data_IF_810658988336
#
_entry.id   IF_810658988336
#
_cell.length_a   1.000
_cell.length_b   1.000
_cell.length_c   1.000
_cell.angle_alpha   90.00
_cell.angle_beta   90.00
_cell.angle_gamma   90.00
#
_symmetry.space_group_name_H-M   'P 1'
#
loop_
_entity.id
_entity.type
_entity.pdbx_description
1 polymer ?
#
# COMPACT_ATOMS: atom_id res chain seq x y z
N UNK A 1 -80.87 -19.75 29.32
CA UNK A 1 -80.77 -19.75 28.31
C UNK A 1 -80.11 -19.14 26.99
N UNK A 2 -78.91 -19.83 26.78
CA UNK A 2 -78.26 -19.03 25.47
C UNK A 2 -76.97 -19.94 25.43
N UNK A 3 -76.75 -20.82 24.89
CA UNK A 3 -75.68 -21.37 24.43
C UNK A 3 -74.75 -20.96 23.57
N UNK A 4 -73.67 -20.30 23.96
CA UNK A 4 -72.29 -19.50 23.26
C UNK A 4 -71.40 -21.00 22.44
N UNK A 5 -71.45 -20.96 22.03
CA UNK A 5 -70.30 -21.47 21.08
C UNK A 5 -69.00 -21.04 20.64
N UNK A 6 -67.96 -21.23 21.10
CA UNK A 6 -66.62 -21.18 21.14
C UNK A 6 -65.61 -21.79 19.76
N UNK A 7 -65.90 -20.93 18.74
CA UNK A 7 -65.15 -21.30 17.37
C UNK A 7 -63.24 -21.24 17.68
N UNK A 8 -62.93 -22.68 17.32
CA UNK A 8 -61.32 -22.51 17.53
C UNK A 8 -61.08 -22.69 16.46
N UNK A 9 -60.04 -20.67 16.18
CA UNK A 9 -59.56 -21.17 15.09
C UNK A 9 -57.95 -21.72 15.13
N UNK A 10 -57.96 -23.07 14.23
CA UNK A 10 -55.94 -23.14 14.22
C UNK A 10 -55.84 -22.32 13.43
N UNK A 11 -55.00 -21.41 13.77
CA UNK A 11 -54.10 -21.35 12.54
C UNK A 11 -52.74 -21.91 12.34
N UNK A 12 -52.71 -22.71 10.99
CA UNK A 12 -51.46 -23.45 10.83
C UNK A 12 -50.63 -22.79 10.43
N UNK A 13 -49.12 -22.47 11.09
CA UNK A 13 -47.83 -22.31 11.12
C UNK A 13 -47.22 -23.13 9.98
N UNK A 14 -47.38 -22.53 8.59
CA UNK A 14 -46.49 -23.05 7.50
C UNK A 14 -44.69 -22.14 7.81
N UNK A 15 -44.16 -23.27 8.96
CA UNK A 15 -42.60 -22.69 8.64
C UNK A 15 -42.00 -23.19 7.26
N UNK A 16 -42.14 -22.27 6.23
CA UNK A 16 -41.18 -22.13 5.07
C UNK A 16 -40.06 -22.21 5.79
N UNK A 17 -39.04 -23.29 5.65
CA UNK A 17 -37.70 -23.40 5.81
C UNK A 17 -37.15 -23.35 4.36
N UNK A 18 -36.32 -21.89 4.19
CA UNK A 18 -35.59 -21.82 3.18
C UNK A 18 -34.46 -22.48 3.51
N UNK A 19 -33.75 -23.40 2.84
CA UNK A 19 -32.92 -24.30 2.47
C UNK A 19 -31.89 -23.59 1.71
N UNK A 20 -31.29 -22.49 2.19
CA UNK A 20 -29.67 -22.20 1.91
C UNK A 20 -29.21 -23.04 1.49
N UNK A 21 -29.11 -23.64 0.32
CA UNK A 21 -27.81 -24.44 0.03
C UNK A 21 -26.80 -23.39 -0.24
N UNK A 22 -25.65 -23.35 0.85
CA UNK A 22 -24.34 -23.07 0.23
C UNK A 22 -23.78 -23.66 -0.75
N UNK A 23 -23.42 -23.58 -1.55
CA UNK A 23 -22.96 -23.51 -2.78
C UNK A 23 -21.52 -23.67 -2.40
N UNK A 24 -20.91 -24.63 -1.91
CA UNK A 24 -19.56 -24.62 -1.63
C UNK A 24 -18.66 -25.03 -3.34
N UNK A 25 -18.51 -23.58 -3.92
CA UNK A 25 -17.45 -24.30 -5.06
C UNK A 25 -16.50 -24.84 -4.77
N UNK A 26 -16.22 -25.87 -4.74
CA UNK A 26 -14.96 -26.71 -4.44
C UNK A 26 -13.96 -26.30 -5.38
N UNK A 27 -12.98 -25.24 -5.20
CA UNK A 27 -11.94 -24.71 -5.87
C UNK A 27 -11.18 -26.17 -5.91
N UNK A 28 -11.10 -26.04 -7.48
CA UNK A 28 -10.27 -27.16 -8.14
C UNK A 28 -8.54 -27.17 -7.74
N UNK A 29 -8.21 -27.68 -6.98
CA UNK A 29 -6.49 -27.74 -5.98
C UNK A 29 -6.46 -27.59 -7.63
N UNK A 30 -4.83 -26.90 -7.59
CA UNK A 30 -3.88 -26.52 -8.61
C UNK A 30 -3.23 -27.64 -8.17
N UNK A 31 -2.93 -28.79 -9.51
CA UNK A 31 -2.16 -29.86 -9.42
C UNK A 31 -1.45 -30.03 -10.32
N UNK A 32 0.08 -30.25 -10.61
CA UNK A 32 0.79 -30.63 -11.89
C UNK A 32 2.22 -31.95 -11.47
N UNK A 33 2.77 -31.80 -12.75
CA UNK A 33 3.66 -33.25 -12.74
C UNK A 33 4.69 -32.16 -13.23
N UNK A 34 6.42 -32.93 -12.63
CA UNK A 34 7.55 -32.16 -12.75
C UNK A 34 7.89 -32.74 -13.71
N UNK A 35 8.77 -31.92 -15.32
CA UNK A 35 9.37 -32.54 -15.56
C UNK A 35 10.86 -32.95 -15.03
N UNK A 36 11.40 -33.99 -16.49
CA UNK A 36 12.42 -34.45 -15.94
C UNK A 36 13.85 -33.95 -15.70
N UNK A 37 14.77 -33.83 -15.11
CA UNK A 37 15.45 -32.46 -14.37
C UNK A 37 14.92 -31.60 -13.95
N UNK A 38 13.94 -31.12 -13.71
CA UNK A 38 13.15 -29.82 -13.25
C UNK A 38 13.18 -30.04 -10.88
N UNK A 39 14.21 -29.03 -10.74
CA UNK A 39 13.93 -29.47 -9.12
C UNK A 39 13.08 -28.45 -8.83
N UNK A 40 12.70 -28.18 -7.58
CA UNK A 40 11.34 -27.77 -6.58
C UNK A 40 11.45 -26.70 -6.66
N UNK A 41 12.31 -25.28 -7.07
CA UNK A 41 12.23 -24.50 -6.75
C UNK A 41 11.53 -23.61 -8.76
N UNK A 42 12.58 -24.53 -9.62
CA UNK A 42 12.13 -24.32 -10.63
C UNK A 42 10.38 -25.32 -11.57
N UNK A 43 9.80 -25.96 -10.71
CA UNK A 43 8.75 -26.52 -10.45
C UNK A 43 7.63 -25.52 -9.89
N UNK A 44 7.96 -25.04 -9.04
CA UNK A 44 7.16 -23.99 -8.36
C UNK A 44 6.54 -22.38 -9.19
N UNK A 45 7.97 -22.04 -9.36
CA UNK A 45 8.60 -20.91 -10.62
C UNK A 45 7.81 -21.09 -11.50
N UNK A 46 7.70 -22.42 -12.61
CA UNK A 46 7.04 -23.35 -13.53
C UNK A 46 5.76 -22.38 -13.31
N UNK A 47 4.81 -23.21 -11.98
CA UNK A 47 3.32 -23.44 -11.95
C UNK A 47 2.79 -21.97 -11.61
N UNK A 48 4.06 -20.66 -11.29
CA UNK A 48 3.73 -19.43 -11.14
C UNK A 48 3.39 -19.22 -9.34
N UNK A 49 4.44 -20.01 -8.98
CA UNK A 49 4.65 -19.90 -7.32
C UNK A 49 6.05 -19.26 -7.17
N UNK A 50 6.13 -18.03 -6.36
CA UNK A 50 7.03 -17.80 -6.06
C UNK A 50 7.82 -18.65 -5.17
N UNK A 51 8.87 -18.77 -4.93
CA UNK A 51 9.82 -19.87 -4.04
C UNK A 51 9.80 -19.62 -2.87
N UNK A 52 10.05 -18.72 -2.67
CA UNK A 52 10.19 -17.96 -0.88
C UNK A 52 9.43 -17.88 -0.25
N UNK A 53 7.82 -17.86 -0.70
CA UNK A 53 6.45 -17.85 0.01
C UNK A 53 6.32 -19.04 0.23
N UNK A 54 5.87 -19.78 -1.10
CA UNK A 54 5.23 -21.08 -1.08
C UNK A 54 5.90 -22.31 -0.99
N UNK A 55 7.36 -22.55 -0.98
CA UNK A 55 8.18 -24.05 -1.02
C UNK A 55 7.82 -24.51 0.32
N UNK A 56 7.98 -23.77 1.35
CA UNK A 56 7.49 -24.88 3.14
C UNK A 56 6.00 -25.27 2.99
N UNK A 57 5.16 -24.72 2.68
CA UNK A 57 3.35 -24.87 2.37
C UNK A 57 3.32 -26.21 1.72
N UNK A 58 4.06 -26.12 0.26
CA UNK A 58 3.85 -27.01 -0.64
C UNK A 58 4.77 -28.07 -0.05
N UNK A 59 5.92 -28.28 0.19
CA UNK A 59 6.82 -29.32 1.04
C UNK A 59 5.44 -30.19 2.08
N UNK A 60 4.78 -29.42 3.04
CA UNK A 60 4.17 -29.84 3.98
C UNK A 60 3.21 -30.33 3.33
N UNK A 61 2.26 -29.96 2.70
CA UNK A 61 0.84 -30.61 1.19
C UNK A 61 1.36 -31.56 0.79
N UNK A 62 2.39 -31.92 0.64
CA UNK A 62 3.29 -33.21 -0.38
C UNK A 62 3.94 -33.80 0.39
N UNK A 63 4.28 -33.92 2.23
CA UNK A 63 5.30 -34.57 2.59
C UNK A 63 5.64 -36.12 2.33
N UNK A 64 4.86 -37.00 1.91
CA UNK A 64 4.63 -38.16 1.86
C UNK A 64 4.84 -38.61 0.00
N UNK A 65 5.30 -37.22 -0.79
CA UNK A 65 5.68 -37.56 -1.78
C UNK A 65 6.58 -37.17 -2.96
N UNK A 66 7.82 -36.58 -1.74
CA UNK A 66 9.32 -36.79 -2.09
C UNK A 66 10.25 -37.50 -2.51
N UNK A 67 10.78 -37.66 -3.01
CA UNK A 67 12.32 -38.58 -2.78
C UNK A 67 13.53 -38.09 -2.10
N UNK A 68 14.57 -38.57 -1.67
CA UNK A 68 15.59 -38.32 -1.09
C UNK A 68 15.60 -36.13 -0.99
N UNK A 69 15.67 -35.83 -0.05
CA UNK A 69 16.26 -34.18 0.28
C UNK A 69 15.01 -33.23 -0.75
N UNK A 70 14.14 -33.41 -0.94
CA UNK A 70 13.19 -33.02 -0.97
C UNK A 70 12.53 -33.45 -2.71
N UNK A 71 13.78 -33.97 -3.53
CA UNK A 71 13.64 -34.74 -4.55
C UNK A 71 12.21 -34.90 -5.55
N UNK A 72 11.68 -33.74 -6.63
CA UNK A 72 10.77 -34.67 -7.17
C UNK A 72 10.70 -35.75 -7.75
N UNK A 73 9.79 -36.44 -7.75
CA UNK A 73 9.91 -37.89 -8.80
C UNK A 73 8.73 -37.32 -9.63
N UNK A 74 9.44 -37.97 -10.80
CA UNK A 74 8.92 -37.89 -12.51
C UNK A 74 7.39 -38.96 -11.82
N UNK A 75 6.34 -38.51 -12.67
CA UNK A 75 5.05 -38.88 -13.11
C UNK A 75 4.32 -39.10 -11.51
N UNK A 76 4.80 -38.34 -10.82
CA UNK A 76 4.12 -37.88 -9.38
C UNK A 76 3.25 -36.89 -9.82
N UNK A 77 2.03 -36.80 -8.94
CA UNK A 77 1.19 -35.59 -9.17
C UNK A 77 1.33 -34.76 -7.97
N UNK A 78 2.02 -33.47 -7.73
CA UNK A 78 1.78 -33.04 -6.86
C UNK A 78 0.71 -32.08 -6.66
N UNK A 79 0.31 -31.79 -5.51
CA UNK A 79 -0.64 -29.94 -4.84
C UNK A 79 0.15 -29.07 -4.75
N UNK A 80 -0.62 -27.56 -5.07
CA UNK A 80 -0.47 -26.86 -4.70
C UNK A 80 -0.55 -26.10 -3.97
N UNK A 81 -0.45 -25.19 -2.89
CA UNK A 81 -0.87 -24.42 -2.08
C UNK A 81 -2.13 -23.74 -2.81
N UNK A 82 -3.13 -23.14 -1.99
CA UNK A 82 -3.66 -22.18 -2.65
C UNK A 82 -2.97 -20.57 -2.04
N UNK A 83 -3.40 -19.80 -3.23
CA UNK A 83 -2.60 -18.80 -3.52
C UNK A 83 -3.97 -17.61 -2.77
N UNK A 84 -3.12 -16.76 -1.99
CA UNK A 84 -3.45 -15.86 -1.48
C UNK A 84 -3.72 -14.87 -2.76
N UNK A 85 -4.86 -14.67 -2.45
CA UNK A 85 -5.08 -13.28 -4.08
C UNK A 85 -5.66 -12.26 -3.89
N UNK A 86 -6.21 -12.15 -2.55
CA UNK A 86 -6.70 -10.58 -1.51
C UNK A 86 -5.63 -10.29 -0.39
N UNK A 87 -5.89 -9.28 -0.04
CA UNK A 87 -5.40 -8.20 1.12
C UNK A 87 -6.70 -7.61 1.36
N UNK A 88 -6.62 -7.42 2.87
CA UNK A 88 -8.06 -6.42 3.35
C UNK A 88 -7.38 -5.45 4.01
N UNK A 89 -7.57 -4.34 3.35
CA UNK A 89 -6.97 -3.21 4.45
C UNK A 89 -7.71 -1.82 4.09
N UNK A 90 -8.43 -1.73 5.59
CA UNK A 90 -9.87 -0.96 5.74
C UNK A 90 -9.58 0.11 5.17
N UNK A 91 -8.04 0.84 5.46
CA UNK A 91 -7.74 2.49 5.71
C UNK A 91 -8.15 2.75 4.06
N UNK A 92 -8.14 1.64 3.19
CA UNK A 92 -8.39 2.36 1.83
C UNK A 92 -9.98 2.53 1.34
N UNK A 93 -10.49 2.67 2.73
CA UNK A 93 -11.71 2.66 2.30
C UNK A 93 -12.87 1.73 1.35
N UNK A 94 -14.28 1.52 2.04
CA UNK A 94 -15.28 0.51 1.20
C UNK A 94 -15.17 -0.19 -0.13
N UNK A 95 -14.52 1.06 -0.97
CA UNK A 95 -14.86 0.48 -2.65
C UNK A 95 -12.90 -0.27 -2.00
N UNK A 96 -12.23 0.16 -1.81
CA UNK A 96 -11.01 -0.59 -2.44
C UNK A 96 -10.21 -1.02 -0.85
N UNK A 97 -10.77 -1.10 -0.07
CA UNK A 97 -10.01 -2.42 0.85
C UNK A 97 -9.80 -3.33 0.79
N UNK A 98 -10.14 -3.83 -0.36
CA UNK A 98 -10.27 -5.55 -0.75
C UNK A 98 -8.78 -4.95 -2.13
N UNK A 99 -7.79 -5.31 -1.50
CA UNK A 99 -6.57 -5.25 -2.75
C UNK A 99 -6.40 -6.95 -2.84
N UNK A 100 -6.41 -6.75 -4.60
CA UNK A 100 -6.00 -8.24 -5.07
C UNK A 100 -4.36 -8.19 -5.46
N UNK A 101 -4.13 -9.03 -5.07
CA UNK A 101 -2.79 -9.63 -5.43
C UNK A 101 -2.62 -9.85 -7.01
N UNK A 102 -1.27 -8.87 -7.90
CA UNK A 102 -1.71 -9.15 -9.00
C UNK A 102 -0.02 -10.07 -9.05
N UNK A 103 0.72 -9.45 -8.16
CA UNK A 103 1.94 -10.39 -8.39
C UNK A 103 2.97 -10.74 -7.34
N UNK A 104 3.93 -11.08 -6.96
CA UNK A 104 4.80 -11.70 -5.93
C UNK A 104 6.24 -10.66 -5.98
N UNK A 105 5.93 -9.48 -6.97
CA UNK A 105 7.49 -8.45 -7.03
C UNK A 105 7.78 -7.67 -5.95
N UNK A 106 7.23 -7.60 -4.58
CA UNK A 106 7.59 -7.31 -3.46
C UNK A 106 7.19 -8.54 -2.20
N UNK A 107 7.09 -9.44 -2.45
CA UNK A 107 7.08 -10.47 -1.30
C UNK A 107 8.51 -10.30 -0.79
N UNK A 108 8.28 -10.12 0.57
CA UNK A 108 9.32 -9.75 1.69
C UNK A 108 10.02 -8.57 1.77
N UNK A 109 9.21 -7.77 0.64
CA UNK A 109 9.74 -6.58 1.16
C UNK A 109 8.59 -5.63 2.43
N UNK A 110 9.13 -4.50 3.33
CA UNK A 110 8.37 -3.85 4.38
C UNK A 110 8.22 -2.64 3.96
N UNK A 111 6.99 -2.13 4.13
CA UNK A 111 7.09 -0.39 4.16
C UNK A 111 6.51 0.30 4.88
N UNK A 112 6.95 1.13 5.52
CA UNK A 112 6.05 1.83 6.82
C UNK A 112 5.79 3.54 5.91
N UNK A 113 4.74 3.92 5.66
CA UNK A 113 4.23 4.76 4.83
C UNK A 113 3.70 6.09 5.72
N UNK A 114 4.40 7.08 5.61
CA UNK A 114 4.04 8.41 6.77
C UNK A 114 3.16 9.19 5.37
N UNK A 115 1.79 9.68 5.74
CA UNK A 115 1.85 11.26 4.98
C UNK A 115 1.78 12.43 5.88
N UNK A 116 2.52 13.05 5.58
CA UNK A 116 2.80 14.96 6.41
C UNK A 116 1.41 15.39 7.08
N UNK A 117 2.02 15.87 8.34
CA UNK A 117 0.44 16.85 8.68
C UNK A 117 -0.27 15.95 9.65
N UNK A 118 -1.90 16.46 9.45
CA UNK A 118 -2.98 15.80 9.68
C UNK A 118 -3.14 15.85 11.07
N UNK A 119 -4.33 15.18 11.56
CA UNK A 119 -5.54 16.07 12.76
C UNK A 119 -5.20 16.84 12.84
N UNK A 120 -4.44 17.90 14.17
CA UNK A 120 -4.76 19.36 14.11
C UNK A 120 -3.35 20.35 13.15
N UNK A 121 -3.01 19.54 12.31
CA UNK A 121 -1.67 20.22 11.23
C UNK A 121 -2.17 20.37 10.06
N UNK A 122 -3.27 21.00 9.55
CA UNK A 122 -3.67 20.68 8.19
C UNK A 122 -1.96 20.92 7.15
N UNK A 123 -1.17 21.26 7.50
CA UNK A 123 -0.05 21.72 6.76
C UNK A 123 0.03 23.02 5.76
N UNK A 124 0.29 22.74 4.63
CA UNK A 124 0.08 24.22 3.68
C UNK A 124 -1.16 24.33 3.22
N UNK A 125 -1.48 24.97 2.83
CA UNK A 125 -2.74 25.65 2.51
C UNK A 125 -3.14 26.31 1.40
N UNK A 126 -3.85 25.90 0.23
CA UNK A 126 -3.54 27.16 -0.83
C UNK A 126 -5.18 26.79 -1.46
N UNK A 127 -5.33 27.98 -1.75
CA UNK A 127 -6.43 28.44 -2.46
C UNK A 127 -7.41 28.34 -3.96
N UNK A 128 -7.93 28.25 -4.81
CA UNK A 128 -8.49 27.93 -5.52
C UNK A 128 -9.83 28.41 -6.08
N UNK A 129 -10.17 29.42 -6.40
CA UNK A 129 -11.29 30.29 -6.43
C UNK A 129 -11.93 30.30 -4.62
N UNK A 130 -13.32 30.05 -3.85
CA UNK A 130 -13.37 29.44 -3.03
C UNK A 130 -13.41 28.49 -2.31
N UNK A 131 -12.64 27.71 -3.21
CA UNK A 131 -12.03 25.73 -2.39
C UNK A 131 -10.84 25.76 -1.46
N UNK A 132 -10.25 25.60 -0.71
CA UNK A 132 -9.11 25.08 0.26
C UNK A 132 -9.01 23.90 -0.42
N UNK A 133 -7.25 23.74 -0.59
CA UNK A 133 -6.60 22.52 -0.70
C UNK A 133 -5.71 22.46 0.94
N UNK A 134 -5.76 21.52 1.04
CA UNK A 134 -5.05 20.97 2.16
C UNK A 134 -4.18 19.96 2.16
N UNK A 135 -2.67 20.30 2.71
CA UNK A 135 -1.56 19.63 2.42
C UNK A 135 -1.62 18.07 2.99
N UNK A 136 -2.52 17.79 4.10
CA UNK A 136 -2.47 16.57 5.21
C UNK A 136 -3.32 15.51 3.98
N UNK A 137 -4.63 15.89 3.41
CA UNK A 137 -5.31 15.29 3.08
C UNK A 137 -4.93 14.91 1.73
N UNK A 138 -4.82 15.72 1.23
CA UNK A 138 -3.92 15.26 -0.64
C UNK A 138 -2.39 14.49 -0.11
N UNK A 139 -1.84 14.86 0.60
CA UNK A 139 -0.78 13.92 1.00
C UNK A 139 -1.10 12.10 1.17
N UNK A 140 -2.48 12.27 2.25
CA UNK A 140 -2.84 11.53 2.86
C UNK A 140 -3.65 10.44 1.47
N UNK A 141 -4.57 11.17 0.87
CA UNK A 141 -4.92 10.43 -0.13
C UNK A 141 -3.50 9.14 -1.16
N UNK A 142 -2.47 10.28 -1.70
CA UNK A 142 -1.67 10.00 -2.15
C UNK A 142 -1.13 8.77 -1.87
N UNK A 143 -0.75 9.17 -0.58
CA UNK A 143 -0.38 7.72 0.44
C UNK A 143 -0.86 6.30 0.37
N UNK A 144 -2.62 6.49 0.22
CA UNK A 144 -3.01 5.17 0.63
C UNK A 144 -3.20 4.83 -1.10
N UNK A 145 -3.33 5.41 -1.99
CA UNK A 145 -3.08 4.91 -3.58
C UNK A 145 -1.70 4.07 -3.60
N UNK A 146 -0.63 4.79 -3.15
CA UNK A 146 0.53 4.32 -2.80
C UNK A 146 0.70 2.71 -2.00
N UNK A 147 -0.25 3.00 -0.90
CA UNK A 147 -0.42 1.44 -0.07
C UNK A 147 -1.11 0.51 -0.96
N UNK A 148 -2.54 0.70 -1.38
CA UNK A 148 -2.78 0.07 -2.45
C UNK A 148 -2.09 -0.98 -3.38
N UNK A 149 -0.77 -0.08 -4.10
CA UNK A 149 0.12 -0.31 -5.21
C UNK A 149 1.14 -1.48 -4.90
N UNK A 150 1.53 -0.61 -3.33
CA UNK A 150 2.58 -1.89 -2.98
C UNK A 150 2.29 -3.02 -2.36
N UNK A 151 0.69 -3.28 -2.02
CA UNK A 151 -0.25 -4.51 -1.66
C UNK A 151 -0.28 -5.30 -2.54
N UNK A 152 -0.56 -4.78 -3.76
CA UNK A 152 -1.29 -5.39 -5.11
C UNK A 152 0.06 -6.02 -5.62
N UNK A 153 1.30 -5.95 -5.34
CA UNK A 153 2.81 -6.44 -5.55
C UNK A 153 2.85 -6.93 -4.00
N UNK A 154 2.31 -7.45 -3.55
CA UNK A 154 2.37 -8.09 -2.44
C UNK A 154 3.30 -7.78 -1.35
N UNK A 155 3.45 -6.74 -1.10
CA UNK A 155 4.59 -6.03 0.17
C UNK A 155 4.06 -6.12 1.38
N UNK A 156 4.94 -6.05 2.25
CA UNK A 156 3.76 -5.94 3.95
C UNK A 156 3.55 -4.06 3.61
N UNK A 157 2.93 -3.97 4.08
CA UNK A 157 2.70 -2.07 4.17
C UNK A 157 2.13 -1.83 5.70
N UNK A 158 2.68 -0.80 6.29
CA UNK A 158 2.26 -0.24 7.80
C UNK A 158 2.05 1.14 7.30
N UNK A 159 0.65 1.44 7.55
CA UNK A 159 0.16 3.13 7.04
C UNK A 159 0.11 3.77 8.79
N UNK A 160 1.02 4.48 8.76
CA UNK A 160 1.51 5.16 9.87
C UNK A 160 0.53 6.19 10.42
N UNK A 161 0.37 7.06 9.23
CA UNK A 161 -0.89 7.91 9.79
C UNK A 161 -2.28 7.55 9.05
N UNK A 162 -3.38 7.48 9.93
CA UNK A 162 -4.19 6.78 9.76
C UNK A 162 -5.47 7.39 10.05
N UNK A 163 -6.10 7.65 8.84
CA UNK A 163 -7.75 8.70 9.03
C UNK A 163 -8.81 7.12 8.94
N UNK A 164 -9.79 6.82 9.77
CA UNK A 164 -10.60 5.69 9.89
C UNK A 164 -11.82 6.16 9.06
N UNK A 165 -11.83 7.23 8.62
CA UNK A 165 -13.04 7.88 8.30
C UNK A 165 -12.96 8.35 6.50
N UNK A 166 -11.92 8.41 6.04
CA UNK A 166 -10.95 9.00 4.92
C UNK A 166 -9.99 7.80 4.46
N UNK A 167 -11.19 6.83 3.23
CA UNK A 167 -10.01 6.17 2.18
C UNK A 167 -9.81 6.73 0.61
N UNK A 168 -9.52 5.77 0.30
CA UNK A 168 -9.20 6.90 -1.14
C UNK A 168 -10.03 7.20 -1.66
N UNK A 169 -10.64 8.81 -2.05
CA UNK A 169 -11.14 9.41 -2.41
C UNK A 169 -11.02 10.15 -3.89
N UNK A 170 -12.34 9.94 -4.89
CA UNK A 170 -11.92 10.60 -6.08
C UNK A 170 -11.95 11.48 -6.69
N UNK A 171 -12.36 12.50 -5.32
CA UNK A 171 -12.83 14.03 -5.43
C UNK A 171 -12.15 15.06 -5.81
N UNK A 172 -12.04 16.17 -6.52
CA UNK A 172 -10.69 16.74 -6.77
C UNK A 172 -10.71 18.05 -5.82
N UNK A 173 -11.62 18.49 -4.94
CA UNK A 173 -11.81 18.88 -3.43
C UNK A 173 -11.56 17.97 -2.82
N UNK A 174 -10.33 17.68 -1.74
CA UNK A 174 -11.01 16.91 -0.45
C UNK A 174 -11.28 18.11 0.66
N UNK A 175 -12.07 17.48 1.33
CA UNK A 175 -12.58 17.96 2.36
C UNK A 175 -11.76 18.01 3.68
N UNK A 176 -11.38 18.96 4.28
CA UNK A 176 -10.39 18.80 5.11
C UNK A 176 -10.89 18.46 6.10
N UNK A 177 -10.42 17.32 8.02
CA UNK A 177 -10.97 17.22 9.16
C UNK A 177 -9.63 16.98 10.03
N UNK A 178 -10.33 16.60 11.08
CA UNK A 178 -9.02 16.47 12.02
C UNK A 178 -8.93 14.85 12.82
N UNK A 179 -9.38 14.14 12.25
CA UNK A 179 -9.57 12.73 12.50
C UNK A 179 -8.42 11.93 12.55
N UNK A 180 -7.47 12.68 11.75
CA UNK A 180 -6.33 11.52 11.63
C UNK A 180 -5.66 11.10 13.00
N UNK A 181 -4.98 10.06 12.93
CA UNK A 181 -4.16 9.59 14.15
C UNK A 181 -3.05 8.88 13.73
N UNK A 182 -2.01 9.21 14.73
CA UNK A 182 -0.36 7.67 14.25
C UNK A 182 -0.74 6.20 15.14
N UNK A 183 -1.02 6.01 14.36
CA UNK A 183 -1.67 4.12 14.88
C UNK A 183 -2.37 4.15 15.46
N UNK A 184 -3.65 4.40 15.47
CA UNK A 184 -5.10 4.93 16.20
C UNK A 184 -4.46 5.68 17.89
N UNK A 185 -3.58 6.55 18.19
CA UNK A 185 -3.43 7.37 18.65
C UNK A 185 -3.46 8.85 18.65
N UNK A 186 -4.16 9.82 19.45
CA UNK A 186 -4.19 11.37 19.11
C UNK A 186 -2.92 11.46 18.47
N UNK A 187 -2.87 12.74 17.48
CA UNK A 187 -1.99 13.71 17.04
C UNK A 187 -1.47 14.56 17.52
N UNK A 188 -0.16 15.31 18.77
CA UNK A 188 0.12 15.89 19.43
C UNK A 188 -0.23 17.86 18.45
N UNK A 189 -0.78 18.39 19.19
CA UNK A 189 -0.54 19.96 18.66
C UNK A 189 0.67 20.65 18.36
N UNK A 190 1.84 20.02 19.89
CA UNK A 190 3.54 20.01 19.68
C UNK A 190 4.31 19.64 18.07
N UNK A 191 4.94 20.34 17.44
CA UNK A 191 5.46 20.02 16.13
C UNK A 191 6.35 19.20 16.50
N UNK A 192 7.47 18.97 17.51
CA UNK A 192 8.54 18.04 17.71
C UNK A 192 7.60 16.60 18.30
N UNK A 193 6.69 16.92 19.08
CA UNK A 193 6.10 15.74 19.56
C UNK A 193 5.13 14.67 18.50
N UNK A 194 4.55 15.19 17.35
CA UNK A 194 4.19 14.86 16.62
C UNK A 194 5.24 14.08 15.65
N UNK A 195 6.50 14.85 15.30
CA UNK A 195 7.68 14.32 14.86
C UNK A 195 8.37 12.97 15.55
N UNK A 196 8.59 13.60 16.50
CA UNK A 196 8.48 11.99 17.55
C UNK A 196 7.55 10.63 17.74
N UNK A 197 6.27 11.37 17.46
CA UNK A 197 5.87 9.65 17.73
C UNK A 197 5.36 8.97 16.00
N UNK A 198 5.57 9.93 15.12
CA UNK A 198 5.76 8.85 14.19
C UNK A 198 6.85 8.10 13.54
N UNK A 199 8.03 8.62 14.36
CA UNK A 199 9.52 7.95 14.43
C UNK A 199 9.42 6.81 15.12
N UNK A 200 8.43 6.88 16.25
CA UNK A 200 8.43 6.10 17.35
C UNK A 200 7.87 4.96 16.84
N UNK A 201 6.42 5.01 15.96
CA UNK A 201 5.90 4.28 15.55
C UNK A 201 6.50 3.31 14.47
N UNK A 202 6.82 4.30 13.48
CA UNK A 202 7.96 3.18 12.95
C UNK A 202 8.77 2.42 14.03
N UNK A 203 9.56 3.02 14.40
CA UNK A 203 10.91 2.19 15.09
C UNK A 203 10.62 0.79 16.45
N UNK A 204 8.92 0.63 16.21
CA UNK A 204 8.73 0.03 17.10
C UNK A 204 7.95 -1.27 15.96
N UNK A 205 7.30 -1.08 15.05
CA UNK A 205 7.35 -1.88 13.82
C UNK A 205 8.38 -2.94 13.47
N UNK A 206 9.56 -1.80 13.02
CA UNK A 206 10.69 -2.34 12.52
C UNK A 206 11.53 -3.11 13.95
N UNK A 207 11.68 -3.00 14.85
CA UNK A 207 12.17 -3.66 15.97
C UNK A 207 11.56 -5.25 16.28
N UNK A 208 10.45 -5.14 16.26
CA UNK A 208 9.28 -6.16 16.05
C UNK A 208 9.73 -7.25 15.26
N UNK A 209 9.49 -6.82 13.64
CA UNK A 209 8.91 -7.34 12.56
C UNK A 209 9.89 -7.49 11.36
N UNK A 210 11.22 -7.56 12.24
CA UNK A 210 12.39 -7.41 10.76
C UNK A 210 12.29 -8.51 10.02
N UNK A 211 12.21 -7.41 8.84
CA UNK A 211 12.20 -8.28 7.32
C UNK A 211 13.66 -7.75 6.64
N UNK A 212 14.30 -8.59 5.71
CA UNK A 212 15.41 -8.12 5.37
C UNK A 212 15.36 -7.12 4.37
N UNK A 213 14.44 -6.74 3.79
CA UNK A 213 14.20 -5.11 3.19
C UNK A 213 12.87 -4.32 3.77
N UNK A 214 13.81 -2.80 4.41
CA UNK A 214 12.61 -2.60 5.09
C UNK A 214 13.10 -0.95 4.66
N UNK A 215 11.63 -0.09 4.02
CA UNK A 215 11.87 1.56 3.70
C UNK A 215 10.96 2.02 4.85
N UNK A 216 11.02 3.43 4.73
CA UNK A 216 9.93 4.47 5.33
C UNK A 216 9.65 5.60 4.54
N UNK A 217 8.54 5.67 3.66
CA UNK A 217 8.38 6.65 2.50
C UNK A 217 7.66 7.39 3.20
N UNK A 218 7.48 9.13 3.61
CA UNK A 218 7.39 10.30 3.78
C UNK A 218 6.92 11.27 2.52
N UNK A 219 5.66 10.95 2.67
CA UNK A 219 4.63 12.13 2.12
C UNK A 219 4.33 13.49 2.32
N UNK A 220 5.17 15.20 1.87
CA UNK A 220 4.53 15.85 1.46
C UNK A 220 4.30 16.49 0.26
N UNK A 221 3.50 18.18 0.61
CA UNK A 221 3.07 18.63 -0.82
C UNK A 221 4.02 19.79 0.16
N UNK A 222 4.86 20.63 -0.78
CA UNK A 222 5.66 21.65 -0.99
C UNK A 222 4.87 22.96 -0.98
N UNK A 223 5.10 24.16 -0.13
CA UNK A 223 4.40 25.14 -0.56
C UNK A 223 5.46 25.95 -0.96
N UNK A 224 5.48 26.98 -1.58
CA UNK A 224 6.62 28.08 -1.69
C UNK A 224 5.70 28.88 -3.25
N UNK A 225 6.52 30.05 -2.80
CA UNK A 225 5.49 31.17 -4.16
C UNK A 225 4.98 30.95 -5.12
N UNK A 226 3.65 31.02 -5.53
CA UNK A 226 2.93 30.42 -7.11
C UNK A 226 4.04 30.16 -8.42
N UNK A 227 4.47 31.06 -8.19
CA UNK A 227 5.56 30.84 -9.74
C UNK A 227 6.32 30.11 -9.48
N UNK A 228 7.03 29.58 -8.61
CA UNK A 228 8.02 28.21 -8.72
C UNK A 228 7.45 26.96 -9.07
N UNK A 229 7.55 26.66 -9.83
CA UNK A 229 7.29 25.49 -10.41
C UNK A 229 8.43 23.97 -9.66
N UNK A 230 8.40 22.92 -9.22
CA UNK A 230 9.14 22.00 -8.36
C UNK A 230 9.25 20.56 -8.96
N UNK A 231 8.07 20.12 -9.62
CA UNK A 231 7.91 18.69 -9.96
C UNK A 231 7.28 18.18 -8.78
N UNK A 232 8.96 17.19 -8.09
CA UNK A 232 9.26 16.26 -7.45
C UNK A 232 10.50 16.49 -6.79
N UNK A 233 10.72 16.93 -5.63
CA UNK A 233 11.77 16.59 -4.60
C UNK A 233 11.69 15.67 -3.83
N UNK A 234 12.50 14.64 -3.89
CA UNK A 234 13.22 13.53 -3.11
C UNK A 234 14.23 14.00 -2.09
N UNK A 235 14.29 13.50 -0.89
CA UNK A 235 15.14 13.86 0.40
C UNK A 235 15.15 12.70 0.81
N UNK A 236 17.04 12.91 1.04
CA UNK A 236 17.49 11.42 1.90
C UNK A 236 18.22 11.80 3.19
N UNK A 237 18.75 11.04 4.27
CA UNK A 237 19.40 11.39 5.06
C UNK A 237 21.10 11.05 4.89
N UNK A 238 21.85 11.94 5.04
CA UNK A 238 22.92 12.34 4.30
C UNK A 238 23.99 11.14 4.75
N UNK A 239 23.64 10.22 6.03
CA UNK A 239 24.58 9.21 5.76
C UNK A 239 24.01 8.02 5.24
N UNK A 240 22.73 7.61 4.34
CA UNK A 240 21.73 7.28 4.49
C UNK A 240 21.89 6.62 2.63
N UNK A 241 23.09 5.40 2.36
CA UNK A 241 22.97 5.21 0.75
C UNK A 241 21.98 4.84 0.46
N UNK A 242 21.16 3.66 1.19
CA UNK A 242 19.73 2.88 0.73
C UNK A 242 19.12 3.95 0.38
N UNK A 243 18.68 4.96 1.61
CA UNK A 243 17.68 5.91 1.54
C UNK A 243 18.00 6.50 0.26
N UNK A 244 19.41 7.05 0.12
CA UNK A 244 19.48 7.90 -1.58
C UNK A 244 19.18 7.49 -2.71
N UNK A 245 19.72 5.89 -2.47
CA UNK A 245 19.58 4.94 -3.64
C UNK A 245 17.95 5.08 -3.96
N UNK A 246 17.21 4.53 -2.84
CA UNK A 246 15.52 4.80 -2.90
C UNK A 246 14.91 6.28 -3.76
N UNK A 247 15.67 7.40 -3.14
CA UNK A 247 15.27 8.49 -3.56
C UNK A 247 15.69 9.07 -5.38
N UNK A 248 16.63 7.94 -5.23
CA UNK A 248 16.69 8.30 -7.12
C UNK A 248 16.54 7.34 -7.85
N UNK A 249 16.01 6.22 -7.51
CA UNK A 249 15.26 5.55 -8.39
C UNK A 249 13.89 5.74 -8.33
N UNK A 250 13.34 6.83 -7.48
CA UNK A 250 11.54 7.29 -8.20
C UNK A 250 12.15 8.46 -8.48
N UNK A 251 12.99 9.40 -8.16
CA UNK A 251 13.00 10.37 -9.32
C UNK A 251 13.50 10.15 -10.41
N UNK A 252 14.26 8.94 -10.81
CA UNK A 252 14.49 8.63 -12.61
C UNK A 252 12.99 7.62 -12.99
N UNK A 253 12.38 7.18 -12.28
CA UNK A 253 11.36 6.76 -12.47
C UNK A 253 10.15 7.80 -12.81
N UNK A 254 10.09 8.61 -12.14
CA UNK A 254 9.19 9.67 -12.40
C UNK A 254 9.69 10.90 -13.47
N UNK A 255 10.83 10.99 -13.62
CA UNK A 255 11.24 11.36 -15.20
C UNK A 255 10.82 10.82 -16.11
N UNK A 256 11.57 9.19 -16.66
CA UNK A 256 11.17 8.86 -17.73
C UNK A 256 9.60 8.85 -17.62
N UNK A 257 8.53 8.41 -16.68
CA UNK A 257 7.30 9.08 -16.68
C UNK A 257 6.60 10.04 -17.42
N UNK A 258 7.07 10.99 -17.10
CA UNK A 258 6.68 12.32 -17.07
C UNK A 258 7.34 12.72 -19.03
N UNK A 259 8.73 12.43 -18.97
CA UNK A 259 9.20 12.33 -20.53
C UNK A 259 8.15 11.53 -21.04
N UNK A 260 7.53 10.61 -21.15
CA UNK A 260 6.98 9.49 -21.79
C UNK A 260 5.57 10.47 -22.27
N UNK A 261 4.99 10.92 -20.98
CA UNK A 261 3.42 11.07 -21.27
C UNK A 261 3.47 12.50 -21.59
N UNK A 262 4.38 13.77 -21.33
CA UNK A 262 4.33 14.95 -21.22
C UNK A 262 5.54 15.49 -22.04
N UNK A 263 5.91 14.51 -23.60
CA UNK A 263 6.92 14.94 -24.41
C UNK A 263 7.07 16.68 -24.36
N UNK A 264 8.22 16.79 -23.72
CA UNK A 264 8.59 18.38 -23.84
C UNK A 264 8.75 19.57 -22.92
N UNK A 265 7.96 19.05 -21.91
CA UNK A 265 7.35 19.44 -21.27
C UNK A 265 8.97 19.42 -19.86
N UNK A 266 9.78 19.05 -19.57
CA UNK A 266 10.49 19.02 -18.82
C UNK A 266 10.28 18.25 -17.72
N UNK A 267 11.17 18.18 -16.67
CA UNK A 267 11.21 17.91 -15.43
C UNK A 267 12.41 18.42 -14.69
N UNK A 268 11.84 19.01 -13.14
CA UNK A 268 12.21 19.63 -12.77
C UNK A 268 12.68 18.76 -11.11
N UNK A 269 12.42 17.23 -10.70
CA UNK A 269 12.49 16.95 -9.82
C UNK A 269 13.75 16.80 -9.70
N UNK A 270 14.25 16.73 -8.43
CA UNK A 270 15.57 16.56 -7.67
C UNK A 270 15.83 15.59 -6.72
N UNK A 271 17.14 14.99 -6.65
CA UNK A 271 17.91 14.30 -5.08
C UNK A 271 18.11 15.21 -4.44
N UNK A 272 18.15 15.20 -3.16
CA UNK A 272 18.65 16.33 -2.32
C UNK A 272 18.96 15.45 -0.23
N UNK A 273 20.23 16.19 0.13
CA UNK A 273 20.74 15.41 1.21
C UNK A 273 19.62 16.45 2.44
N UNK A 274 18.92 15.80 3.24
CA UNK A 274 18.37 16.85 4.06
C UNK A 274 18.50 16.26 5.57
N UNK A 275 18.45 16.85 6.54
CA UNK A 275 18.98 16.61 7.93
C UNK A 275 17.45 16.80 8.92
N UNK A 276 16.04 16.51 7.82
CA UNK A 276 14.69 16.71 8.72
C UNK A 276 14.27 15.09 9.42
N UNK A 277 14.09 15.64 10.46
CA UNK A 277 13.97 15.23 11.94
C UNK A 277 13.35 13.41 11.45
N UNK A 278 12.47 13.51 10.85
CA UNK A 278 12.06 11.82 10.27
C UNK A 278 12.86 10.97 9.36
N UNK A 279 13.45 12.13 8.68
CA UNK A 279 14.71 10.61 8.03
C UNK A 279 15.60 10.46 9.38
N UNK A 280 16.58 11.21 9.97
CA UNK A 280 17.26 11.15 11.06
C UNK A 280 16.74 10.01 11.77
N UNK A 281 15.70 10.45 12.29
CA UNK A 281 15.41 9.43 13.89
C UNK A 281 14.76 8.09 13.22
N UNK A 282 14.12 7.88 12.17
CA UNK A 282 13.94 6.65 11.50
C UNK A 282 14.83 5.46 11.45
N UNK A 283 14.43 4.43 12.34
CA UNK A 283 15.80 3.23 11.58
C UNK A 283 15.59 2.66 10.04
N UNK A 284 14.61 2.32 9.63
CA UNK A 284 14.50 2.33 8.46
C UNK A 284 15.41 3.08 7.35
N UNK A 285 15.92 2.62 6.18
CA UNK A 285 16.51 3.89 5.32
C UNK A 285 15.25 4.40 4.85
N UNK A 286 14.99 5.97 4.76
CA UNK A 286 14.01 6.76 4.58
C UNK A 286 13.80 7.76 3.39
N UNK A 287 12.96 7.60 2.73
CA UNK A 287 13.03 8.94 1.45
C UNK A 287 11.85 10.04 2.40
N UNK A 288 11.86 11.34 1.92
CA UNK A 288 10.79 12.03 2.10
C UNK A 288 10.49 12.57 0.58
N UNK A 289 9.25 12.61 0.15
CA UNK A 289 8.69 13.00 -0.95
C UNK A 289 7.90 14.62 -1.11
N UNK A 290 8.47 15.27 -1.69
CA UNK A 290 7.66 16.54 -1.77
C UNK A 290 7.05 16.36 -3.17
N UNK A 291 5.91 16.37 -3.35
CA UNK A 291 5.33 15.77 -4.41
C UNK A 291 4.53 16.96 -5.43
N UNK A 292 5.15 18.32 -5.02
CA UNK A 292 4.98 19.47 -5.94
C UNK A 292 4.58 20.68 -5.20
N UNK A 293 4.71 22.38 -5.47
CA UNK A 293 4.70 23.06 -5.24
C UNK A 293 2.21 23.20 -5.14
N UNK A 294 1.81 23.22 -4.14
CA UNK A 294 0.77 23.23 -3.72
C UNK A 294 -0.07 24.85 -4.47
N UNK A 295 1.21 25.61 -3.87
CA UNK A 295 0.65 26.94 -4.69
C UNK A 295 0.46 27.61 -6.20
N UNK A 296 1.59 26.31 -7.09
CA UNK A 296 1.68 26.94 -8.07
C UNK A 296 0.89 25.98 -8.89
N UNK A 297 0.18 26.93 -9.74
CA UNK A 297 -0.98 25.99 -10.55
C UNK A 297 -0.71 24.69 -11.22
N UNK A 298 0.65 24.57 -11.79
CA UNK A 298 1.21 23.31 -12.63
C UNK A 298 1.09 22.43 -12.06
N UNK A 299 1.91 22.35 -10.57
CA UNK A 299 2.02 21.35 -9.90
C UNK A 299 0.75 20.87 -9.29
N UNK A 300 -0.57 22.10 -8.78
CA UNK A 300 -1.42 21.21 -8.45
C UNK A 300 -2.61 20.44 -8.77
N UNK A 301 -2.42 20.42 -10.47
CA UNK A 301 -2.93 19.21 -11.28
C UNK A 301 -2.36 17.86 -10.66
N UNK A 302 -1.47 17.57 -9.83
CA UNK A 302 -1.19 16.43 -9.52
C UNK A 302 -2.16 16.13 -8.85
N UNK A 303 -2.76 17.23 -7.82
CA UNK A 303 -3.11 16.73 -6.71
C UNK A 303 -5.01 17.22 -6.69
N UNK A 304 -5.40 18.33 -7.92
CA UNK A 304 -6.91 18.08 -7.85
C UNK A 304 -7.10 17.07 -8.59
N UNK A 305 -6.81 16.54 -9.63
CA UNK A 305 -7.24 15.15 -10.45
C UNK A 305 -6.67 13.56 -9.89
N UNK A 306 -7.79 13.01 -9.52
CA UNK A 306 -7.69 12.10 -8.68
C UNK A 306 -6.82 11.01 -9.54
N UNK A 307 -6.76 11.07 -11.29
CA UNK A 307 -6.31 10.30 -11.97
C UNK A 307 -4.34 10.70 -11.90
N UNK A 308 -4.26 11.86 -11.31
CA UNK A 308 -3.13 11.93 -11.54
C UNK A 308 -2.12 12.01 -10.13
N UNK A 309 -3.31 11.64 -9.10
CA UNK A 309 -2.89 11.28 -8.00
C UNK A 309 -2.71 10.07 -8.08
N UNK A 310 -3.22 8.82 -8.63
CA UNK A 310 -2.75 7.44 -8.67
C UNK A 310 -1.93 7.32 -9.77
N UNK A 311 -1.70 8.34 -10.60
CA UNK A 311 -0.78 7.96 -11.48
C UNK A 311 0.91 8.12 -11.00
N UNK A 312 0.77 9.04 -10.28
CA UNK A 312 2.37 9.59 -8.88
C UNK A 312 2.16 8.58 -8.39
N UNK A 313 1.30 8.22 -7.38
CA UNK A 313 1.37 6.75 -6.67
C UNK A 313 2.20 5.71 -7.03
N UNK A 314 1.60 5.22 -8.20
CA UNK A 314 1.67 4.35 -8.95
C UNK A 314 3.72 4.59 -9.52
N UNK A 315 4.17 5.50 -10.05
CA UNK A 315 4.62 5.99 -10.57
C UNK A 315 6.41 5.90 -9.61
N UNK A 316 5.66 5.87 -8.11
CA UNK A 316 6.93 6.08 -7.09
C UNK A 316 6.78 4.76 -6.41
N UNK A 317 5.52 3.95 -6.30
CA UNK A 317 5.73 2.33 -6.18
C UNK A 317 6.41 1.83 -7.56
N UNK A 318 6.33 1.67 -8.48
CA UNK A 318 7.80 1.58 -9.84
C UNK A 318 9.21 1.65 -9.58
N UNK A 319 9.17 2.85 -8.99
CA UNK A 319 10.89 2.96 -8.68
C UNK A 319 11.42 2.74 -7.26
N UNK A 320 10.28 1.86 -6.07
CA UNK A 320 10.45 1.64 -5.25
C UNK A 320 10.96 0.26 -5.47
N UNK A 321 9.85 -0.59 -6.29
CA UNK A 321 9.83 -1.73 -6.96
C UNK A 321 11.39 -1.70 -7.43
N UNK A 322 11.90 -1.15 -8.25
CA UNK A 322 13.37 -1.18 -8.67
C UNK A 322 14.00 -1.10 -7.68
N UNK A 323 14.00 -0.13 -6.95
CA UNK A 323 15.03 0.07 -5.44
C UNK A 323 15.31 -1.24 -4.78
N UNK A 324 14.06 -2.33 -4.90
CA UNK A 324 13.92 -3.27 -4.09
C UNK A 324 15.18 -4.60 -4.94
N UNK A 325 14.73 -4.46 -6.23
CA UNK A 325 15.30 -5.72 -7.32
C UNK A 325 16.62 -5.03 -7.13
N UNK A 326 17.14 -4.03 -6.53
CA UNK A 326 18.70 -3.73 -7.18
C UNK A 326 19.03 -4.56 -5.17
N UNK A 327 18.03 -4.73 -4.88
CA UNK A 327 18.48 -4.83 -3.29
C UNK A 327 18.94 -7.04 -3.13
N UNK A 328 17.89 -7.60 -4.00
CA UNK A 328 18.83 -8.67 -4.06
C UNK A 328 20.20 -9.06 -4.38
#
# INVERSE_FOLDING_TARGET
MNISTKILNRTLLLALGTLMCTFVVAQTQHTDTPQQGEGLGAFLLRNGYNVSKYKDKFIELNANRFGKDYGLLLGVKYVFPDKQNQIEEPLLGEANKMVTIEDDELYGATYYLISGHGGPDPGAIAKVGEKELHEDEYAYDVMLRLAKCLLSHNAKVHIIIQDPNDGIRDDAYLSNDDHETCVGAAIPLDQNERLQQRCDAVNNFYKTERTGYCRTVIIHLDSRTESTRIDVFAYHFTKSKMGQRLAQNVIDKLKTKYDYYQPGRGFLGEVKERQLYVLRETNPPAMFLELGNIQNDKDRLRFIKPSNRKAVAEWVAEGMIEDFKMSK
#
